data_IF_128367810106
#
_entry.id   IF_128367810106
#
_cell.length_a   1.000
_cell.length_b   1.000
_cell.length_c   1.000
_cell.angle_alpha   90.00
_cell.angle_beta   90.00
_cell.angle_gamma   90.00
#
_symmetry.space_group_name_H-M   'P 1'
#
loop_
_entity.id
_entity.type
_entity.pdbx_description
1 polymer ?
#
# COMPACT_ATOMS: atom_id res chain seq x y z
N UNK A 1 -7.94 -2.46 16.63
CA UNK A 1 -8.09 -3.61 15.45
C UNK A 1 -10.06 -3.39 15.09
N UNK A 2 -10.82 -3.50 16.67
CA UNK A 2 -12.08 -3.52 15.85
C UNK A 2 -12.48 -1.91 15.55
N UNK A 3 -12.19 -0.87 15.60
CA UNK A 3 -11.83 0.26 15.10
C UNK A 3 -12.12 0.59 13.64
N UNK A 4 -11.09 -0.34 13.13
CA UNK A 4 -10.70 -0.22 11.90
C UNK A 4 -11.15 -1.64 10.91
N UNK A 5 -11.64 -2.84 11.62
CA UNK A 5 -11.74 -4.11 10.95
C UNK A 5 -13.12 -4.27 11.74
N UNK A 6 -13.68 -4.53 13.15
CA UNK A 6 -15.20 -4.73 13.11
C UNK A 6 -14.81 -5.19 14.54
N UNK A 7 -15.67 -5.79 15.52
CA UNK A 7 -15.74 -6.06 16.81
C UNK A 7 -15.49 -7.68 16.55
N UNK A 8 -14.15 -7.92 17.92
CA UNK A 8 -13.95 -9.40 18.85
C UNK A 8 -15.11 -10.08 18.86
N UNK A 9 -15.07 -11.23 18.20
CA UNK A 9 -16.63 -11.72 18.55
C UNK A 9 -16.30 -12.68 19.79
N UNK A 10 -15.47 -13.22 20.04
CA UNK A 10 -15.72 -13.97 21.16
C UNK A 10 -15.46 -13.37 22.84
N UNK A 11 -15.49 -14.01 23.71
CA UNK A 11 -15.41 -13.40 25.25
C UNK A 11 -13.89 -12.94 25.50
N UNK A 12 -13.14 -14.25 25.55
CA UNK A 12 -11.63 -14.35 25.88
C UNK A 12 -11.06 -14.02 24.57
N UNK A 13 -9.72 -13.87 25.09
CA UNK A 13 -8.14 -14.00 24.07
C UNK A 13 -7.46 -14.68 25.01
N UNK A 14 -6.41 -15.53 24.46
CA UNK A 14 -5.50 -15.87 25.74
C UNK A 14 -3.93 -16.17 24.94
N UNK A 15 -2.88 -14.91 26.08
CA UNK A 15 -1.71 -14.92 25.69
C UNK A 15 -0.77 -15.69 25.82
N UNK A 16 0.22 -16.99 25.46
CA UNK A 16 0.41 -17.93 26.31
C UNK A 16 1.68 -18.04 25.91
N UNK A 17 2.91 -17.81 27.09
CA UNK A 17 4.34 -17.52 27.06
C UNK A 17 4.66 -19.59 26.47
N UNK A 18 5.67 -19.52 25.06
CA UNK A 18 5.71 -21.00 24.71
C UNK A 18 7.09 -20.79 24.28
N UNK A 19 7.50 -21.98 23.66
CA UNK A 19 9.03 -21.74 22.68
C UNK A 19 9.39 -21.30 21.69
N UNK A 20 8.39 -20.96 20.68
CA UNK A 20 7.83 -20.54 19.98
C UNK A 20 8.14 -18.71 19.53
N UNK A 21 8.87 -18.32 18.40
CA UNK A 21 8.86 -16.84 18.37
C UNK A 21 7.65 -16.21 18.50
N UNK A 22 6.37 -16.26 17.78
CA UNK A 22 5.35 -16.17 17.58
C UNK A 22 4.95 -17.10 16.81
N UNK A 23 3.18 -16.83 17.31
CA UNK A 23 2.06 -18.35 16.36
C UNK A 23 0.95 -17.87 16.89
N UNK A 24 -0.16 -17.82 15.95
CA UNK A 24 -1.51 -17.25 15.72
C UNK A 24 -2.16 -18.95 15.82
N UNK A 25 -3.39 -18.45 16.99
CA UNK A 25 -4.15 -19.94 17.18
C UNK A 25 -5.85 -19.18 17.03
N UNK A 26 -6.52 -19.56 17.00
CA UNK A 26 -8.12 -19.49 17.07
C UNK A 26 -7.92 -19.29 18.48
N UNK A 27 -8.68 -17.89 19.11
CA UNK A 27 -8.63 -17.26 20.51
C UNK A 27 -7.61 -17.06 21.15
N UNK A 28 -6.60 -17.65 20.98
CA UNK A 28 -4.83 -17.53 21.58
C UNK A 28 -3.86 -17.54 20.91
N UNK A 29 -2.62 -16.97 21.44
CA UNK A 29 -1.41 -17.15 20.67
C UNK A 29 0.05 -17.02 21.41
N UNK A 30 0.68 -18.24 21.08
CA UNK A 30 2.17 -18.60 21.75
C UNK A 30 3.06 -17.57 21.47
N UNK A 31 3.36 -16.98 22.28
CA UNK A 31 4.93 -15.91 22.05
C UNK A 31 6.10 -16.23 23.32
N UNK A 32 7.31 -16.30 22.64
CA UNK A 32 8.33 -16.18 23.74
C UNK A 32 8.15 -14.98 24.37
N UNK A 33 8.40 -14.29 25.92
CA UNK A 33 8.04 -13.83 26.42
C UNK A 33 9.60 -13.22 26.89
N UNK A 34 10.94 -13.40 26.78
CA UNK A 34 12.12 -12.87 26.48
C UNK A 34 12.05 -12.07 25.51
N UNK A 35 11.64 -11.12 25.08
CA UNK A 35 11.96 -10.40 24.18
C UNK A 35 12.14 -8.53 24.93
N UNK A 36 12.83 -7.56 24.35
CA UNK A 36 12.35 -6.17 24.33
C UNK A 36 10.73 -5.80 24.56
N UNK A 37 10.68 -4.69 24.80
CA UNK A 37 9.07 -4.24 24.96
C UNK A 37 8.54 -4.26 23.84
N UNK A 38 9.29 -3.31 22.69
CA UNK A 38 8.98 -2.85 21.52
C UNK A 38 8.85 -4.29 20.61
N UNK A 39 9.64 -5.53 20.90
CA UNK A 39 9.35 -6.47 20.36
C UNK A 39 8.23 -7.29 20.84
N UNK A 40 8.26 -7.33 22.14
CA UNK A 40 6.69 -7.91 22.92
C UNK A 40 5.70 -7.46 21.98
N UNK A 41 5.42 -5.90 21.71
CA UNK A 41 4.37 -4.80 21.49
C UNK A 41 4.07 -5.86 20.18
N UNK A 42 4.90 -5.77 19.00
CA UNK A 42 5.30 -6.19 17.75
C UNK A 42 4.37 -7.29 17.61
N UNK A 43 4.98 -8.38 18.20
CA UNK A 43 4.40 -9.53 18.29
C UNK A 43 3.38 -9.99 18.75
N UNK A 44 2.66 -9.66 19.49
CA UNK A 44 1.46 -9.31 20.47
C UNK A 44 0.21 -8.96 19.21
N UNK A 45 0.93 -7.50 18.75
CA UNK A 45 0.25 -7.03 17.80
C UNK A 45 -0.24 -8.15 16.57
N UNK A 46 0.89 -8.33 16.35
CA UNK A 46 0.65 -9.34 14.91
C UNK A 46 0.06 -10.48 15.48
N UNK A 47 0.39 -12.17 15.92
CA UNK A 47 -0.33 -12.63 16.76
C UNK A 47 -2.37 -12.48 16.50
N UNK A 48 -1.84 -11.40 17.84
CA UNK A 48 -3.55 -10.39 17.85
C UNK A 48 -4.18 -10.03 16.33
N UNK A 49 -3.93 -9.96 15.41
CA UNK A 49 -4.21 -9.47 14.15
C UNK A 49 -5.02 -10.61 13.45
N UNK A 50 -4.42 -11.76 13.35
CA UNK A 50 -4.52 -12.83 12.82
C UNK A 50 -6.17 -13.21 13.31
N UNK A 51 -6.58 -12.97 14.20
CA UNK A 51 -7.91 -13.23 14.56
C UNK A 51 -8.87 -12.76 13.67
N UNK A 52 -8.53 -11.69 13.14
CA UNK A 52 -9.90 -11.09 11.93
C UNK A 52 -9.20 -12.28 10.79
N UNK A 53 -7.60 -11.64 10.41
CA UNK A 53 -7.48 -11.95 8.77
C UNK A 53 -7.03 -13.53 8.80
N UNK A 54 -6.90 -13.75 9.62
CA UNK A 54 -7.20 -15.72 9.57
C UNK A 54 -7.85 -16.43 9.80
N UNK A 55 -8.54 -16.44 11.37
CA UNK A 55 -9.44 -17.30 12.35
C UNK A 55 -10.90 -16.75 11.87
N UNK A 56 -11.30 -15.53 11.84
CA UNK A 56 -11.93 -15.13 10.94
C UNK A 56 -12.73 -14.90 10.04
N UNK A 57 -11.90 -14.23 8.97
CA UNK A 57 -11.47 -14.22 7.54
C UNK A 57 -11.58 -15.67 6.89
N UNK A 58 -10.57 -16.43 7.61
CA UNK A 58 -10.20 -18.24 6.64
C UNK A 58 -9.72 -18.11 5.28
N UNK A 59 -9.46 -17.02 4.73
CA UNK A 59 -8.95 -17.25 3.76
C UNK A 59 -7.29 -18.32 3.34
N UNK A 60 -8.00 -18.86 2.28
CA UNK A 60 -6.77 -20.10 2.12
C UNK A 60 -5.17 -19.24 2.27
N UNK A 61 -4.60 -19.58 3.21
CA UNK A 61 -3.26 -19.11 3.13
C UNK A 61 -2.22 -19.72 2.55
N UNK A 62 -2.29 -20.91 2.60
CA UNK A 62 -1.28 -21.86 2.14
C UNK A 62 -1.10 -21.07 0.28
N UNK A 63 -2.13 -20.92 -0.32
CA UNK A 63 -2.40 -19.64 -1.34
C UNK A 63 -2.60 -18.98 -1.48
N UNK A 64 -2.54 -17.39 -0.50
CA UNK A 64 -2.97 -16.55 -0.60
C UNK A 64 -2.13 -16.18 0.81
N UNK A 65 -0.68 -16.61 1.47
CA UNK A 65 -0.51 -15.88 2.69
C UNK A 65 -0.22 -14.47 3.03
N UNK A 66 -0.17 -13.51 1.56
CA UNK A 66 0.01 -12.27 1.63
C UNK A 66 -0.92 -11.75 1.65
N UNK A 67 -2.71 -12.26 2.38
CA UNK A 67 -3.50 -11.54 2.85
C UNK A 67 -3.64 -12.31 4.35
N UNK A 68 -3.14 -13.20 4.76
CA UNK A 68 -3.04 -13.37 5.97
C UNK A 68 -1.89 -12.46 6.67
N UNK A 69 -0.62 -12.81 6.59
CA UNK A 69 -0.05 -11.87 6.79
C UNK A 69 0.50 -10.53 6.56
N UNK A 70 0.10 -10.22 5.20
CA UNK A 70 0.14 -8.82 5.07
C UNK A 70 -0.90 -8.11 5.54
N UNK A 71 -1.79 -8.29 5.40
CA UNK A 71 -3.03 -7.38 6.28
C UNK A 71 -2.88 -7.57 7.63
N UNK A 72 -2.06 -8.51 8.57
CA UNK A 72 -2.04 -8.53 9.48
C UNK A 72 -0.61 -7.81 9.87
N UNK A 73 0.48 -7.43 8.78
CA UNK A 73 1.70 -6.59 9.37
C UNK A 73 0.91 -4.95 9.17
N UNK A 74 0.25 -5.22 8.06
CA UNK A 74 -0.61 -3.67 8.16
C UNK A 74 -0.81 -3.25 9.15
N UNK A 75 -1.77 -4.20 9.67
CA UNK A 75 -2.78 -3.93 11.12
C UNK A 75 -1.51 -3.32 12.19
N UNK A 76 -0.87 -4.74 12.33
CA UNK A 76 0.07 -4.24 13.20
C UNK A 76 0.95 -3.29 13.34
N UNK A 77 1.68 -2.85 12.60
CA UNK A 77 1.76 -1.42 12.16
C UNK A 77 1.26 -0.11 12.77
N UNK A 78 -0.49 -0.35 12.42
CA UNK A 78 -1.15 1.16 13.14
C UNK A 78 -1.47 0.99 14.43
N UNK A 79 -1.19 -0.27 14.84
CA UNK A 79 -1.20 -1.03 16.43
C UNK A 79 -0.13 -0.33 17.03
N UNK A 80 1.19 -0.56 16.82
CA UNK A 80 2.33 -0.03 17.37
C UNK A 80 2.35 1.43 17.49
N UNK A 81 2.15 2.31 16.40
CA UNK A 81 1.79 3.43 16.41
C UNK A 81 0.64 4.23 17.20
N UNK A 82 -0.51 3.45 17.29
CA UNK A 82 -1.52 3.68 18.34
C UNK A 82 -1.19 3.81 19.70
N UNK A 83 -0.42 2.75 20.17
CA UNK A 83 -0.10 2.01 21.68
C UNK A 83 0.93 2.80 21.69
N UNK A 84 1.90 3.49 21.21
CA UNK A 84 3.28 4.16 21.47
C UNK A 84 2.67 5.57 21.28
N UNK A 85 1.64 6.23 20.72
CA UNK A 85 1.22 7.66 20.64
C UNK A 85 2.13 8.02 19.31
N UNK A 86 2.50 7.56 18.14
CA UNK A 86 2.89 8.00 17.36
C UNK A 86 2.40 8.36 15.96
N UNK A 87 2.78 9.26 15.22
CA UNK A 87 2.41 9.83 13.84
C UNK A 87 3.01 9.72 12.93
N UNK A 88 3.63 9.01 12.59
CA UNK A 88 4.42 9.20 11.38
C UNK A 88 4.33 9.48 10.17
N UNK A 89 4.54 10.51 9.20
CA UNK A 89 4.14 11.20 7.80
C UNK A 89 3.75 9.25 7.45
N UNK A 90 4.74 8.75 7.49
CA UNK A 90 5.10 7.35 6.96
C UNK A 90 5.10 6.04 7.37
N UNK A 91 3.61 5.79 8.22
CA UNK A 91 3.78 4.36 9.13
C UNK A 91 4.27 3.27 8.41
N UNK A 92 4.19 2.99 7.22
CA UNK A 92 4.27 1.44 6.50
C UNK A 92 6.04 1.49 6.37
N UNK A 93 6.81 2.37 6.64
CA UNK A 93 8.50 2.51 5.87
C UNK A 93 8.96 1.40 5.92
N UNK A 94 8.99 0.63 7.30
CA UNK A 94 9.93 -0.81 7.15
C UNK A 94 9.00 -2.02 6.35
N UNK A 95 8.22 -1.96 6.42
CA UNK A 95 7.28 -2.73 5.02
C UNK A 95 7.76 -2.46 3.31
N UNK A 96 8.07 -1.03 3.06
CA UNK A 96 8.40 -0.74 2.04
C UNK A 96 9.90 -1.00 1.68
N UNK A 97 10.79 -0.48 2.82
CA UNK A 97 12.52 -0.94 2.98
C UNK A 97 12.58 -2.02 2.80
N UNK A 98 12.05 -2.87 3.22
CA UNK A 98 11.89 -4.63 2.78
C UNK A 98 11.28 -4.94 1.60
N UNK A 99 10.02 -4.39 0.97
CA UNK A 99 9.90 -4.69 -0.13
C UNK A 99 10.59 -4.18 -1.18
N UNK A 100 11.41 -3.26 -0.75
CA UNK A 100 12.73 -2.47 -2.15
C UNK A 100 13.79 -3.73 -2.23
N UNK A 101 14.19 -4.27 -1.38
CA UNK A 101 15.02 -5.31 -1.12
C UNK A 101 14.72 -6.11 -2.22
N UNK A 102 13.29 -6.54 -1.68
CA UNK A 102 12.64 -7.95 -2.21
C UNK A 102 12.82 -7.75 -4.19
N UNK A 103 12.37 -5.85 -4.33
CA UNK A 103 12.12 -6.22 -5.69
C UNK A 103 13.45 -6.08 -6.36
N UNK A 104 14.47 -5.14 -5.92
CA UNK A 104 16.09 -5.41 -6.34
C UNK A 104 16.68 -6.81 -6.07
N UNK A 105 16.11 -7.68 -5.42
CA UNK A 105 17.07 -9.15 -5.29
C UNK A 105 16.90 -9.59 -6.64
N UNK A 106 16.18 -9.72 -7.48
CA UNK A 106 15.99 -11.22 -9.03
C UNK A 106 15.47 -11.87 -8.34
N UNK A 107 15.10 -12.16 -6.64
CA UNK A 107 14.38 -13.72 -5.87
C UNK A 107 12.91 -13.28 -6.03
N UNK A 108 12.29 -11.71 -6.28
CA UNK A 108 10.42 -12.06 -6.01
C UNK A 108 9.88 -12.70 -7.14
N UNK A 109 8.89 -13.43 -6.40
CA UNK A 109 8.30 -14.20 -7.11
C UNK A 109 6.34 -13.79 -6.99
N UNK A 110 5.47 -14.01 -7.46
CA UNK A 110 4.19 -13.77 -7.85
C UNK A 110 3.44 -13.93 -6.03
N UNK A 111 2.81 -12.84 -5.60
CA UNK A 111 2.18 -12.90 -4.55
C UNK A 111 1.39 -14.44 -4.17
N UNK A 112 0.60 -14.63 -5.50
CA UNK A 112 -0.11 -15.76 -5.53
C UNK A 112 0.79 -17.18 -5.89
N UNK A 113 1.73 -17.24 -5.74
CA UNK A 113 2.89 -18.14 -5.31
C UNK A 113 2.31 -19.12 -4.26
N UNK A 114 2.15 -20.81 -4.41
CA UNK A 114 1.97 -21.22 -3.11
C UNK A 114 3.12 -21.06 -2.24
N UNK A 115 2.32 -20.96 -0.48
CA UNK A 115 3.67 -21.01 0.28
C UNK A 115 4.86 -22.08 0.62
N UNK A 116 4.83 -23.34 -0.13
CA UNK A 116 5.24 -24.21 -0.27
C UNK A 116 6.09 -24.56 -1.38
N UNK A 117 6.04 -23.19 -2.43
CA UNK A 117 6.65 -23.08 -3.71
C UNK A 117 7.62 -22.10 -3.56
N UNK A 118 8.05 -21.44 -2.66
CA UNK A 118 8.64 -20.25 -2.65
C UNK A 118 9.98 -20.78 -3.09
N UNK A 119 10.71 -20.52 -3.83
CA UNK A 119 12.58 -20.54 -3.73
C UNK A 119 13.34 -20.49 -2.64
N UNK A 120 13.10 -19.67 -2.02
CA UNK A 120 13.81 -18.98 -0.90
C UNK A 120 13.33 -18.27 0.02
N UNK A 121 12.96 -18.81 1.50
CA UNK A 121 12.59 -18.16 2.67
C UNK A 121 12.31 -16.43 2.35
N UNK A 122 13.50 -16.56 2.10
CA UNK A 122 13.73 -14.40 2.57
C UNK A 122 12.72 -13.99 1.39
N UNK A 123 12.54 -14.27 0.02
CA UNK A 123 11.13 -13.73 -0.85
C UNK A 123 9.98 -14.57 -0.41
N UNK A 124 9.25 -15.45 0.35
CA UNK A 124 8.44 -15.97 1.00
C UNK A 124 8.17 -14.96 1.96
N UNK A 125 8.79 -14.74 3.17
CA UNK A 125 8.77 -13.60 3.93
C UNK A 125 8.33 -12.26 3.39
N UNK A 126 9.43 -11.85 2.67
CA UNK A 126 9.51 -10.37 2.03
C UNK A 126 7.74 -10.36 1.79
N UNK A 127 7.59 -11.26 0.51
CA UNK A 127 6.61 -11.31 -0.03
C UNK A 127 5.26 -11.28 0.68
N UNK A 128 5.20 -12.01 1.41
CA UNK A 128 3.56 -12.41 2.45
C UNK A 128 3.44 -11.06 3.24
N UNK A 129 4.80 -10.65 4.02
CA UNK A 129 4.34 -9.85 4.55
C UNK A 129 4.59 -8.75 4.43
N UNK A 130 5.54 -8.12 4.24
CA UNK A 130 6.37 -6.68 3.98
C UNK A 130 5.10 -6.57 2.68
N UNK A 131 5.71 -6.79 1.36
CA UNK A 131 4.67 -6.94 0.13
C UNK A 131 3.47 -6.83 0.25
N UNK A 132 3.14 -7.73 1.11
CA UNK A 132 1.51 -7.35 1.19
C UNK A 132 0.82 -6.53 2.23
N UNK A 133 1.67 -6.47 3.30
CA UNK A 133 1.74 -4.91 3.98
C UNK A 133 1.56 -3.46 2.86
N UNK A 134 2.41 -3.13 2.30
CA UNK A 134 2.54 -2.52 0.69
C UNK A 134 1.41 -2.82 -0.19
N UNK A 135 0.72 -3.39 -0.38
CA UNK A 135 -0.58 -3.92 -1.01
C UNK A 135 -1.37 -2.75 -0.34
N UNK A 136 -1.72 -3.38 0.39
CA UNK A 136 -2.97 -2.41 1.36
C UNK A 136 -2.51 -1.19 1.25
N UNK A 137 -1.30 -0.43 2.03
CA UNK A 137 -0.75 0.88 1.65
C UNK A 137 -1.09 1.82 0.55
N UNK A 138 -0.75 0.96 -0.42
CA UNK A 138 -0.83 1.14 -1.67
C UNK A 138 -2.67 1.27 -2.43
N UNK A 139 -3.09 0.43 -1.77
CA UNK A 139 -4.61 0.44 -2.08
C UNK A 139 -4.91 1.53 -1.59
N UNK A 140 -4.75 2.34 -0.58
CA UNK A 140 -5.21 3.41 0.28
C UNK A 140 -4.54 4.24 -0.25
N UNK A 141 -3.94 4.75 -1.09
CA UNK A 141 -3.38 5.94 -2.25
C UNK A 141 -3.88 5.54 -3.13
N UNK A 142 -4.30 4.35 -3.52
CA UNK A 142 -5.65 4.61 -4.92
C UNK A 142 -6.67 4.87 -5.04
N UNK A 143 -7.62 4.16 -3.68
CA UNK A 143 -8.80 4.42 -3.36
C UNK A 143 -8.55 5.48 -2.50
N UNK A 144 -7.92 6.52 -1.48
CA UNK A 144 -8.17 7.06 -0.45
C UNK A 144 -8.14 6.40 0.83
N UNK A 145 -7.34 6.50 2.05
CA UNK A 145 -7.47 6.31 3.21
C UNK A 145 -8.91 5.81 3.84
N UNK A 146 -10.23 7.08 3.96
CA UNK A 146 -11.28 6.40 4.33
C UNK A 146 -12.02 5.12 3.62
N UNK A 147 -11.55 5.27 1.96
CA UNK A 147 -12.24 4.37 1.83
C UNK A 147 -11.83 2.57 1.74
N UNK A 148 -10.31 2.62 2.38
CA UNK A 148 -9.52 1.57 2.44
C UNK A 148 -10.19 1.13 3.76
N UNK A 149 -10.45 1.97 4.83
CA UNK A 149 -10.90 1.51 5.56
C UNK A 149 -12.42 1.45 6.05
N UNK A 150 -13.33 1.53 5.10
CA UNK A 150 -14.61 1.08 4.90
C UNK A 150 -14.69 -0.05 4.40
N UNK A 151 -13.52 -0.17 3.03
CA UNK A 151 -13.46 -1.92 2.55
C UNK A 151 -12.92 -2.64 3.72
N UNK A 152 -11.95 -2.61 4.77
CA UNK A 152 -11.55 -3.44 5.51
C UNK A 152 -13.42 -3.60 6.68
N UNK A 153 -13.57 -2.71 7.08
CA UNK A 153 -15.06 -3.04 7.96
C UNK A 153 -16.38 -3.78 6.95
N UNK A 154 -16.68 -3.52 5.79
CA UNK A 154 -17.19 -3.91 4.99
C UNK A 154 -16.63 -5.55 4.44
N UNK A 155 -15.76 -5.46 4.24
CA UNK A 155 -15.20 -7.02 4.02
C UNK A 155 -15.01 -7.74 5.56
N UNK A 156 -14.61 -7.50 6.59
CA UNK A 156 -15.09 -8.29 7.64
C UNK A 156 -16.60 -8.30 7.64
N UNK A 157 -17.58 -7.42 7.41
CA UNK A 157 -19.14 -8.08 7.97
C UNK A 157 -19.66 -8.50 6.49
N UNK A 158 -18.93 -8.63 5.60
CA UNK A 158 -20.01 -9.43 4.42
C UNK A 158 -19.06 -10.78 4.88
N UNK A 159 -17.68 -11.05 5.00
CA UNK A 159 -16.85 -12.54 4.91
C UNK A 159 -16.67 -12.80 6.18
N UNK A 160 -16.87 -12.64 7.13
CA UNK A 160 -16.47 -12.96 8.75
C UNK A 160 -17.24 -14.32 8.77
N UNK A 161 -16.44 -15.52 9.27
CA UNK A 161 -16.98 -16.94 8.99
C UNK A 161 -17.30 -17.79 7.80
N UNK A 162 -16.90 -16.97 6.84
CA UNK A 162 -16.15 -17.72 5.12
C UNK A 162 -15.13 -17.58 5.30
N UNK A 163 -14.37 -18.03 4.02
CA UNK A 163 -13.62 -17.91 3.37
C UNK A 163 -13.45 -17.54 1.59
N UNK A 164 -13.02 -16.49 2.04
CA UNK A 164 -13.15 -15.29 0.76
C UNK A 164 -11.72 -15.00 0.26
N UNK A 165 -11.21 -15.14 -1.21
CA UNK A 165 -10.66 -14.61 -1.82
C UNK A 165 -10.01 -13.56 -2.67
N UNK A 166 -9.18 -13.26 -3.05
CA UNK A 166 -8.41 -12.25 -3.24
C UNK A 166 -9.63 -11.37 -4.41
N UNK A 167 -10.13 -11.70 -5.07
CA UNK A 167 -11.43 -11.19 -6.15
C UNK A 167 -12.65 -10.97 -4.94
N UNK A 168 -12.30 -11.38 -4.02
CA UNK A 168 -13.85 -11.19 -2.95
C UNK A 168 -13.37 -9.41 -1.91
N UNK A 169 -11.83 -9.67 -1.99
CA UNK A 169 -11.70 -8.00 -1.66
C UNK A 169 -11.85 -7.16 -2.18
N UNK A 170 -11.29 -7.68 -4.03
CA UNK A 170 -11.30 -6.73 -4.63
C UNK A 170 -12.86 -6.10 -4.79
N UNK A 171 -13.47 -6.74 -5.32
CA UNK A 171 -15.04 -6.64 -5.27
C UNK A 171 -15.69 -5.36 -4.39
N UNK A 172 -15.28 -5.74 -2.78
CA UNK A 172 -15.75 -4.87 -1.96
C UNK A 172 -14.85 -3.78 -1.84
N UNK A 173 -13.48 -3.65 -2.36
CA UNK A 173 -12.57 -2.40 -2.64
C UNK A 173 -13.22 -1.39 -3.94
N UNK A 174 -13.84 -1.94 -5.08
CA UNK A 174 -14.15 -1.80 -5.76
C UNK A 174 -15.60 -1.07 -6.19
N UNK A 175 -17.25 -1.63 -4.90
CA UNK A 175 -18.07 -1.46 -4.41
C UNK A 175 -17.97 0.00 -3.63
N UNK A 176 -16.68 0.12 -2.60
CA UNK A 176 -17.02 1.18 -1.72
C UNK A 176 -16.05 2.84 -2.21
N UNK A 177 -14.66 2.23 -3.30
CA UNK A 177 -14.49 3.17 -4.56
C UNK A 177 -15.00 3.70 -5.46
N UNK A 178 -16.50 3.04 -5.80
CA UNK A 178 -16.96 3.41 -7.30
C UNK A 178 -15.18 3.32 -8.20
N UNK A 179 -14.21 2.85 -8.16
CA UNK A 179 -13.22 2.61 -8.99
C UNK A 179 -12.76 1.13 -9.66
N UNK A 180 -12.65 0.41 -10.69
CA UNK A 180 -12.22 -0.82 -11.39
C UNK A 180 -10.92 -0.85 -10.79
N UNK A 181 -10.67 -2.29 -10.15
CA UNK A 181 -9.21 -2.47 -9.71
C UNK A 181 -8.75 -3.77 -10.26
N UNK A 182 -9.45 -4.12 -10.94
CA UNK A 182 -8.30 -5.63 -11.45
C UNK A 182 -7.52 -5.17 -12.11
N UNK A 183 -7.05 -4.44 -12.80
CA UNK A 183 -4.98 -4.11 -12.64
C UNK A 183 -4.63 -3.82 -12.08
N UNK A 184 -5.10 -3.58 -10.71
CA UNK A 184 -4.50 -2.94 -9.59
C UNK A 184 -3.98 -4.29 -8.93
N UNK A 185 -5.27 -5.22 -8.49
CA UNK A 185 -4.65 -6.80 -8.33
C UNK A 185 -4.23 -7.73 -8.86
N UNK A 186 -3.89 -7.61 -10.28
CA UNK A 186 -3.24 -8.72 -11.23
C UNK A 186 -1.99 -8.36 -11.04
N UNK A 187 -1.61 -6.69 -11.16
CA UNK A 187 -0.27 -6.59 -11.35
C UNK A 187 0.35 -6.66 -10.50
N UNK A 188 -0.08 -6.32 -9.10
CA UNK A 188 0.55 -6.12 -7.68
C UNK A 188 0.75 -8.31 -7.30
N UNK A 189 -0.39 -8.57 -7.76
CA UNK A 189 -0.47 -9.59 -6.81
C UNK A 189 0.16 -11.36 -7.69
N UNK A 190 -0.45 -10.87 -9.05
CA UNK A 190 0.27 -11.90 -10.21
C UNK A 190 1.46 -11.90 -11.00
N UNK A 191 1.57 -10.94 -10.59
CA UNK A 191 3.31 -10.75 -11.53
C UNK A 191 4.11 -10.03 -10.06
N UNK A 192 5.71 -9.89 -10.98
CA UNK A 192 6.37 -9.26 -10.61
C UNK A 192 6.82 -7.87 -11.18
N UNK A 193 5.76 -7.37 -11.63
CA UNK A 193 6.07 -5.88 -12.03
C UNK A 193 6.24 -5.13 -11.20
N UNK A 194 7.22 -3.60 -11.74
CA UNK A 194 7.43 -2.93 -10.81
C UNK A 194 6.68 -1.37 -11.10
N UNK A 195 7.00 -0.63 -9.87
CA UNK A 195 6.52 1.09 -10.17
C UNK A 195 7.87 1.80 -10.15
N UNK A 196 8.26 2.07 -11.42
CA UNK A 196 9.02 3.09 -11.40
C UNK A 196 9.02 4.22 -12.40
N UNK A 197 8.76 5.51 -11.85
CA UNK A 197 8.30 6.86 -12.60
C UNK A 197 9.80 7.78 -12.62
N UNK A 198 9.80 8.56 -13.39
CA UNK A 198 10.65 9.67 -13.37
C UNK A 198 9.82 10.68 -14.36
N UNK A 199 10.15 12.17 -13.46
CA UNK A 199 10.52 13.57 -13.98
C UNK A 199 11.53 13.69 -15.38
N UNK A 200 10.24 14.35 -16.52
CA UNK A 200 11.80 15.10 -17.20
C UNK A 200 11.21 16.85 -17.10
N UNK A 201 11.86 17.10 -17.08
CA UNK A 201 11.64 18.77 -16.97
C UNK A 201 12.52 20.01 -17.84
N UNK A 202 12.95 19.42 -18.55
CA UNK A 202 13.83 19.64 -19.78
C UNK A 202 13.18 21.10 -20.39
N UNK A 203 11.75 20.70 -20.75
CA UNK A 203 11.30 21.86 -21.48
C UNK A 203 10.34 23.00 -20.29
N UNK A 204 10.38 23.16 -19.00
CA UNK A 204 9.77 23.02 -17.69
C UNK A 204 9.90 25.07 -18.15
N UNK A 205 11.34 25.18 -18.04
CA UNK A 205 11.95 26.91 -18.61
C UNK A 205 11.26 27.22 -19.61
N UNK A 206 11.38 26.96 -20.92
CA UNK A 206 10.64 27.42 -22.13
C UNK A 206 9.01 27.43 -22.41
N UNK A 207 8.51 26.25 -21.47
CA UNK A 207 6.97 26.06 -22.06
C UNK A 207 6.06 25.95 -20.79
N UNK A 208 6.95 25.87 -19.81
CA UNK A 208 5.99 25.28 -18.17
C UNK A 208 5.53 24.13 -18.48
N UNK A 209 6.00 23.01 -19.39
CA UNK A 209 5.81 21.22 -19.76
C UNK A 209 6.51 20.60 -19.12
N UNK A 210 5.98 19.92 -18.25
CA UNK A 210 6.23 18.36 -17.28
C UNK A 210 6.20 17.20 -18.02
N UNK A 211 6.78 16.45 -18.19
CA UNK A 211 6.60 15.27 -18.69
C UNK A 211 7.08 13.93 -17.51
N UNK A 212 5.93 13.17 -17.26
CA UNK A 212 5.95 12.28 -16.32
C UNK A 212 6.13 11.17 -17.36
N UNK A 213 7.56 9.88 -17.28
CA UNK A 213 7.86 8.92 -17.75
C UNK A 213 7.92 7.36 -16.60
N UNK A 214 6.88 6.73 -17.35
CA UNK A 214 6.25 5.76 -16.67
C UNK A 214 7.76 4.44 -17.50
N UNK A 215 8.94 4.15 -16.31
CA UNK A 215 10.03 3.22 -16.81
C UNK A 215 9.79 1.91 -16.27
N UNK A 216 8.88 1.18 -15.59
CA UNK A 216 8.31 0.34 -15.76
C UNK A 216 6.73 -0.01 -16.01
N UNK A 217 6.94 -1.89 -15.46
CA UNK A 217 5.23 -2.34 -15.66
C UNK A 217 4.27 -1.80 -15.45
N UNK A 218 4.14 -1.65 -14.02
CA UNK A 218 3.01 -1.49 -13.40
C UNK A 218 2.72 0.10 -13.37
N UNK A 219 1.18 0.69 -13.63
CA UNK A 219 0.38 1.77 -13.94
C UNK A 219 0.15 2.40 -12.57
N UNK A 220 0.61 3.28 -12.32
CA UNK A 220 -0.20 3.68 -11.31
C UNK A 220 -1.24 5.44 -10.89
N UNK A 221 -1.89 5.97 -10.70
CA UNK A 221 -2.26 7.03 -10.57
C UNK A 221 -0.89 7.60 -9.44
N UNK A 222 -0.99 9.28 -10.37
CA UNK A 222 0.24 9.96 -10.07
C UNK A 222 0.05 11.09 -9.29
N UNK A 223 0.09 12.06 -8.27
CA UNK A 223 0.27 13.32 -7.69
C UNK A 223 1.32 13.53 -8.14
N UNK A 224 1.31 14.89 -8.44
CA UNK A 224 2.51 15.99 -8.84
C UNK A 224 2.31 17.40 -8.51
N UNK A 225 3.08 17.03 -7.05
CA UNK A 225 3.36 18.77 -6.66
C UNK A 225 4.36 19.72 -7.40
N UNK A 226 3.90 20.82 -7.94
CA UNK A 226 4.63 21.76 -8.53
C UNK A 226 4.49 22.74 -7.07
N UNK A 227 5.71 23.79 -6.81
CA UNK A 227 5.73 24.25 -5.70
C UNK A 227 6.28 25.29 -6.27
N UNK A 228 6.00 27.01 -5.61
CA UNK A 228 6.21 27.97 -6.45
C UNK A 228 6.92 29.13 -5.40
N UNK A 229 7.80 29.96 -5.85
CA UNK A 229 8.53 30.76 -5.11
C UNK A 229 7.53 31.59 -3.68
N UNK A 230 6.39 31.80 -4.41
CA UNK A 230 5.86 32.63 -3.22
C UNK A 230 5.65 31.58 -2.26
N UNK A 231 5.52 30.30 -1.90
CA UNK A 231 5.38 29.55 -1.00
C UNK A 231 4.00 29.03 -0.96
N UNK A 232 3.38 28.97 -2.12
CA UNK A 232 2.14 27.94 -2.47
C UNK A 232 2.78 26.93 -3.39
N UNK A 233 1.77 25.99 -3.25
CA UNK A 233 2.00 24.42 -4.15
C UNK A 233 0.50 24.17 -4.44
N UNK A 234 0.69 23.61 -5.84
CA UNK A 234 -0.71 22.43 -6.90
C UNK A 234 -0.32 21.49 -6.73
N UNK A 235 -1.56 20.70 -6.41
CA UNK A 235 -0.96 19.15 -6.47
C UNK A 235 -2.13 18.75 -8.44
N UNK A 236 -1.07 17.74 -9.02
CA UNK A 236 -1.69 17.50 -10.34
C UNK A 236 -1.83 16.14 -10.36
N UNK A 237 -2.84 15.08 -10.20
CA UNK A 237 -3.74 14.18 -9.92
C UNK A 237 -4.08 13.41 -11.49
N UNK A 238 -3.54 12.92 -11.76
CA UNK A 238 -3.13 12.28 -13.29
C UNK A 238 -3.79 10.32 -12.79
N UNK A 239 -5.14 10.20 -13.10
CA UNK A 239 -5.21 9.04 -12.96
C UNK A 239 -5.21 8.26 -14.24
N UNK A 240 -5.10 6.79 -14.09
CA UNK A 240 -4.57 5.66 -15.04
C UNK A 240 -6.35 5.52 -14.91
N UNK A 241 -6.23 5.17 -16.96
CA UNK A 241 -7.67 4.76 -17.42
C UNK A 241 -8.09 3.85 -17.21
N UNK A 242 -7.42 3.04 -16.61
CA UNK A 242 -8.01 1.49 -16.16
C UNK A 242 -8.52 1.80 -14.84
N UNK A 243 -8.98 2.64 -14.03
CA UNK A 243 -9.54 3.14 -13.01
C UNK A 243 -11.05 3.32 -12.92
N UNK A 244 -11.38 3.79 -14.17
CA UNK A 244 -12.51 3.92 -14.84
C UNK A 244 -13.26 4.99 -13.74
N UNK A 245 -12.11 5.72 -13.11
CA UNK A 245 -12.89 6.81 -12.75
C UNK A 245 -11.66 7.63 -11.69
N UNK A 246 -11.55 8.37 -10.93
CA UNK A 246 -10.79 9.29 -9.70
C UNK A 246 -11.10 9.13 -8.30
N UNK A 247 -10.20 9.01 -7.40
CA UNK A 247 -9.89 9.25 -6.00
C UNK A 247 -10.37 10.51 -5.83
N UNK A 248 -11.07 10.96 -4.63
CA UNK A 248 -11.66 12.27 -4.44
C UNK A 248 -10.78 12.35 -3.24
N UNK A 249 -10.24 14.08 -3.58
CA UNK A 249 -9.86 14.63 -2.63
C UNK A 249 -10.66 15.69 -1.79
N UNK A 250 -10.02 15.89 -0.49
CA UNK A 250 -10.79 17.29 -0.16
C UNK A 250 -10.03 18.52 0.11
N UNK A 251 -8.96 18.72 -0.22
CA UNK A 251 -8.21 19.58 -0.59
C UNK A 251 -8.58 20.94 -1.64
N UNK A 252 -8.20 22.19 -1.83
CA UNK A 252 -8.72 23.08 -2.97
C UNK A 252 -7.53 23.51 -3.83
N UNK A 253 -6.48 22.70 -3.49
CA UNK A 253 -5.22 23.28 -4.51
C UNK A 253 -4.93 21.66 -5.38
N UNK A 254 -6.22 21.08 -5.84
CA UNK A 254 -6.13 19.49 -6.53
C UNK A 254 -6.38 19.80 -8.13
N UNK A 255 -6.01 19.61 -9.08
CA UNK A 255 -5.97 19.69 -10.84
C UNK A 255 -6.38 17.99 -11.06
N UNK A 256 -7.33 17.67 -10.94
CA UNK A 256 -7.84 16.48 -12.15
C UNK A 256 -7.35 16.97 -13.71
N UNK A 257 -6.10 15.98 -13.68
CA UNK A 257 -6.00 15.91 -15.13
C UNK A 257 -6.84 14.88 -15.96
N UNK A 258 -6.64 14.61 -17.10
CA UNK A 258 -7.21 14.04 -17.97
C UNK A 258 -6.19 12.57 -17.34
N UNK A 259 -6.90 11.02 -17.85
CA UNK A 259 -6.27 9.89 -17.38
C UNK A 259 -5.63 9.52 -18.14
N UNK A 260 -4.63 9.23 -17.70
CA UNK A 260 -3.19 8.35 -18.59
C UNK A 260 -3.59 6.81 -19.27
N UNK A 261 -3.44 7.27 -20.21
CA UNK A 261 -3.71 6.18 -21.06
C UNK A 261 -2.56 4.81 -20.54
N UNK A 262 -2.98 3.83 -20.39
CA UNK A 262 -1.93 2.95 -19.63
C UNK A 262 -0.71 2.32 -20.97
N UNK A 263 -1.14 2.87 -22.09
CA UNK A 263 -0.16 2.40 -23.57
C UNK A 263 1.12 3.45 -23.45
N UNK A 264 0.63 4.37 -23.03
CA UNK A 264 1.81 5.49 -23.43
C UNK A 264 2.57 5.20 -22.28
N UNK A 265 3.95 5.40 -22.52
CA UNK A 265 4.76 5.41 -21.78
C UNK A 265 5.74 6.58 -20.93
N UNK A 266 4.24 7.79 -21.33
CA UNK A 266 4.71 9.24 -21.18
C UNK A 266 3.60 9.99 -21.02
N UNK A 267 3.54 10.97 -20.35
CA UNK A 267 2.47 11.96 -19.88
C UNK A 267 2.86 13.24 -20.01
N UNK A 268 2.48 14.36 -20.88
CA UNK A 268 2.70 15.40 -20.17
C UNK A 268 1.72 16.17 -20.19
N UNK A 269 1.99 17.63 -19.50
CA UNK A 269 1.00 18.16 -18.76
C UNK A 269 1.18 19.75 -19.02
N UNK A 270 1.38 21.07 -19.55
CA UNK A 270 1.57 22.57 -18.83
C UNK A 270 0.70 23.13 -17.34
N UNK A 271 2.32 23.24 -16.67
CA UNK A 271 1.82 23.71 -15.19
C UNK A 271 0.92 25.40 -15.63
N UNK A 272 -0.35 25.73 -15.64
CA UNK A 272 -0.89 26.89 -15.95
C UNK A 272 -0.39 28.15 -14.89
N UNK A 273 -0.22 29.47 -15.51
CA UNK A 273 -0.24 30.35 -15.02
C UNK A 273 1.37 31.05 -14.86
N UNK A 274 1.82 32.23 -13.75
CA UNK A 274 3.28 32.54 -14.25
C UNK A 274 3.84 32.93 -12.72
N UNK A 275 3.73 32.04 -11.68
CA UNK A 275 4.22 31.95 -10.82
C UNK A 275 5.58 31.26 -11.04
N UNK A 276 6.51 31.29 -10.25
CA UNK A 276 8.03 30.97 -10.72
C UNK A 276 8.39 29.19 -9.78
N UNK A 277 8.07 28.61 -10.97
CA UNK A 277 8.38 27.13 -10.12
C UNK A 277 9.44 26.70 -9.57
N UNK A 278 9.74 26.38 -8.27
CA UNK A 278 10.81 26.17 -7.67
C UNK A 278 10.98 24.56 -7.36
N UNK A 279 9.99 24.13 -7.20
CA UNK A 279 10.35 22.44 -7.69
C UNK A 279 9.78 21.36 -7.80
N UNK A 280 9.34 20.61 -8.23
CA UNK A 280 8.21 19.37 -8.85
C UNK A 280 8.88 18.30 -8.19
N UNK A 281 7.88 17.12 -7.51
CA UNK A 281 8.13 16.16 -6.97
C UNK A 281 6.64 15.23 -7.30
N UNK A 282 6.86 13.87 -7.97
CA UNK A 282 6.10 12.94 -7.89
C UNK A 282 6.05 12.43 -7.03
N UNK A 283 4.93 12.22 -6.02
CA UNK A 283 3.89 11.93 -5.24
C UNK A 283 4.72 12.11 -3.37
N UNK A 284 4.50 13.71 -3.31
CA UNK A 284 4.83 14.34 -2.31
C UNK A 284 4.35 13.57 -0.99
N UNK A 285 3.83 12.61 -1.22
CA UNK A 285 2.72 11.76 0.09
C UNK A 285 4.15 10.83 0.57
N UNK A 286 4.79 10.24 -0.49
CA UNK A 286 5.93 9.04 -0.43
C UNK A 286 5.54 7.78 -0.09
N UNK A 287 4.39 7.23 -1.02
CA UNK A 287 3.29 6.43 -0.75
C UNK A 287 3.50 5.17 -1.69
N UNK A 288 3.89 5.70 -3.05
CA UNK A 288 3.94 5.33 -3.98
C UNK A 288 5.03 4.00 -3.95
N UNK A 289 5.00 3.02 -3.96
CA UNK A 289 5.87 1.58 -4.00
C UNK A 289 7.24 2.05 -5.47
N UNK A 290 7.74 3.45 -5.45
CA UNK A 290 8.49 3.27 -6.78
C UNK A 290 10.21 2.52 -6.26
N UNK A 291 10.26 1.68 -6.81
CA UNK A 291 11.32 1.42 -6.38
C UNK A 291 12.58 1.76 -7.13
N UNK A 292 12.33 3.53 -7.86
CA UNK A 292 13.59 4.21 -8.11
C UNK A 292 13.39 5.82 -7.98
N UNK A 293 13.54 6.27 -6.77
CA UNK A 293 12.81 7.55 -6.41
C UNK A 293 13.92 8.77 -6.70
N UNK A 294 15.13 8.31 -6.88
CA UNK A 294 16.27 9.09 -7.50
C UNK A 294 15.70 10.46 -8.62
N UNK A 295 14.70 10.15 -9.53
CA UNK A 295 14.20 11.17 -10.57
C UNK A 295 12.41 11.55 -10.14
N UNK A 296 11.86 11.24 -9.35
CA UNK A 296 10.98 11.92 -8.37
C UNK A 296 10.87 13.35 -8.30
N UNK A 297 11.73 13.77 -8.07
CA UNK A 297 12.00 15.12 -7.69
C UNK A 297 13.26 16.14 -8.11
N UNK A 298 12.53 17.33 -9.01
CA UNK A 298 13.85 18.81 -9.27
C UNK A 298 13.65 19.88 -8.50
N UNK A 299 14.61 20.40 -7.79
CA UNK A 299 14.44 21.63 -7.46
C UNK A 299 15.19 22.69 -8.76
N UNK A 300 15.02 23.80 -8.90
CA UNK A 300 15.03 24.66 -9.63
C UNK A 300 15.43 25.78 -9.24
N UNK A 301 16.28 26.13 -9.81
CA UNK A 301 17.08 27.81 -8.74
C UNK A 301 16.50 28.91 -9.68
#
# INVERSE_FOLDING_TARGET
FEENIGPYPWKQYSIIQGGDGGMEYAMCTMITGLRSYASLLGVTAHEMSHIWFQHLLATNEAKHAWMDEGFTEYMTTLSENYVNNKKPDFPHKSSYDRYYLLAGSGLEQPQTTHSDRYDYNFAYVASAYSKGSVFLAQLGYVIGDDNLKKTLKRYYEEFKFKHPSPNDFKRIAEKVSDLELEWYLNDWTRTNHKIDYGLDISSLVFDRSITVKRKARMPMPIEIEVSFADGSADIYYIPTDLMHGNKKFYSKNIFYMDPWTWTSPEYEFVVEGDKKIIKVEIDPSKRIADVNQFDNSFEID
#
